data_IF_711675891731
#
_entry.id   IF_711675891731
#
_cell.length_a   1.000
_cell.length_b   1.000
_cell.length_c   1.000
_cell.angle_alpha   90.00
_cell.angle_beta   90.00
_cell.angle_gamma   90.00
#
_symmetry.space_group_name_H-M   'P 1'
#
loop_
_entity.id
_entity.type
_entity.pdbx_description
1 polymer ?
#
# COMPACT_ATOMS: atom_id res chain seq x y z
N UNK A 1 16.41 -13.11 29.26
CA UNK A 1 14.94 -13.01 27.60
C UNK A 1 14.26 -12.11 27.79
N UNK A 2 14.13 -11.76 29.01
CA UNK A 2 12.82 -10.41 28.42
C UNK A 2 13.53 -9.39 27.31
N UNK A 3 14.41 -9.35 26.91
CA UNK A 3 14.97 -8.04 26.13
C UNK A 3 15.18 -8.88 24.88
N UNK A 4 15.10 -10.25 25.24
CA UNK A 4 15.04 -10.99 23.40
C UNK A 4 13.29 -10.99 22.99
N UNK A 5 12.62 -11.47 24.06
CA UNK A 5 11.60 -11.69 23.90
C UNK A 5 11.41 -10.03 23.02
N UNK A 6 11.42 -8.64 23.77
CA UNK A 6 11.38 -8.03 23.36
C UNK A 6 11.63 -6.76 22.13
N UNK A 7 12.73 -7.55 22.08
CA UNK A 7 13.06 -7.60 20.18
C UNK A 7 12.94 -8.20 19.50
N UNK A 8 12.67 -9.50 19.78
CA UNK A 8 11.42 -10.33 18.80
C UNK A 8 10.19 -9.75 18.29
N UNK A 9 9.65 -9.11 19.36
CA UNK A 9 8.25 -8.54 19.63
C UNK A 9 7.92 -6.98 18.82
N UNK A 10 9.75 -6.33 19.08
CA UNK A 10 9.55 -5.43 18.38
C UNK A 10 9.54 -5.28 16.41
N UNK A 11 10.39 -6.63 15.97
CA UNK A 11 10.37 -6.93 15.22
C UNK A 11 9.00 -6.86 14.43
N UNK A 12 8.28 -7.92 14.67
CA UNK A 12 6.58 -7.83 13.96
C UNK A 12 6.07 -6.78 14.47
N UNK A 13 6.18 -6.10 15.50
CA UNK A 13 4.90 -4.61 16.02
C UNK A 13 5.55 -3.98 15.06
N UNK A 14 6.89 -3.32 14.86
CA UNK A 14 7.04 -2.28 13.97
C UNK A 14 6.48 -2.05 12.71
N UNK A 15 6.39 -3.19 12.02
CA UNK A 15 5.70 -3.32 10.61
C UNK A 15 4.65 -3.26 10.37
N UNK A 16 3.97 -3.48 11.56
CA UNK A 16 2.40 -3.63 11.50
C UNK A 16 1.48 -2.39 11.66
N UNK A 17 2.05 -1.74 13.00
CA UNK A 17 1.27 -0.69 13.71
C UNK A 17 2.51 0.78 13.17
N UNK A 18 3.69 0.71 13.14
CA UNK A 18 4.48 2.00 12.41
C UNK A 18 4.57 2.29 11.16
N UNK A 19 4.34 0.82 10.37
CA UNK A 19 4.13 0.98 8.87
C UNK A 19 3.18 1.04 8.66
N UNK A 20 1.92 0.36 8.79
CA UNK A 20 0.35 0.55 8.50
C UNK A 20 0.55 -0.93 7.64
N UNK A 21 1.32 -2.24 8.60
CA UNK A 21 1.12 -3.48 7.29
C UNK A 21 -0.42 -4.09 8.05
N UNK A 22 -0.98 -3.12 9.37
CA UNK A 22 -2.14 -3.76 9.58
C UNK A 22 -3.33 -3.68 7.95
N UNK A 23 -3.11 -2.56 7.61
CA UNK A 23 -4.02 -2.18 6.58
C UNK A 23 -4.01 -3.60 5.25
N UNK A 24 -2.73 -3.80 4.93
CA UNK A 24 -2.29 -4.64 4.10
C UNK A 24 -2.88 -6.14 4.70
N UNK A 25 -2.95 -6.81 5.51
CA UNK A 25 -3.70 -7.88 6.26
C UNK A 25 -5.55 -7.34 6.30
N UNK A 26 -5.73 -6.34 6.54
CA UNK A 26 -7.35 -6.45 6.30
C UNK A 26 -7.70 -6.26 4.65
N UNK A 27 -7.04 -6.01 3.93
CA UNK A 27 -7.13 -6.33 2.34
C UNK A 27 -6.37 -7.25 1.82
N UNK A 28 -6.31 -8.30 3.03
CA UNK A 28 -6.00 -9.40 2.65
C UNK A 28 -6.91 -10.33 1.48
N UNK A 29 -8.23 -10.27 2.01
CA UNK A 29 -9.07 -11.20 1.33
C UNK A 29 -10.28 -10.59 -0.11
N UNK A 30 -9.67 -8.75 -0.19
CA UNK A 30 -9.71 -8.09 -1.68
C UNK A 30 -9.57 -8.43 -2.58
N UNK A 31 -9.97 -8.66 -3.71
CA UNK A 31 -9.89 -8.89 -5.06
C UNK A 31 -8.38 -8.74 -5.93
N UNK A 32 -7.97 -9.18 -6.84
CA UNK A 32 -6.35 -8.95 -7.17
C UNK A 32 -6.69 -7.50 -8.06
N UNK A 33 -7.84 -6.99 -8.72
CA UNK A 33 -7.77 -6.09 -8.95
C UNK A 33 -8.84 -4.90 -8.38
N UNK A 34 -8.65 -3.80 -8.25
CA UNK A 34 -9.53 -2.64 -7.60
C UNK A 34 -10.57 -2.36 -8.40
N UNK A 35 -11.94 -1.88 -7.78
CA UNK A 35 -13.19 -1.76 -8.39
C UNK A 35 -13.86 -0.51 -7.50
N UNK A 36 -14.61 0.04 -7.83
CA UNK A 36 -15.24 1.06 -7.46
C UNK A 36 -16.48 0.78 -8.06
N UNK A 37 -17.72 1.38 -6.97
CA UNK A 37 -19.08 1.39 -7.07
C UNK A 37 -19.89 2.76 -7.37
N UNK A 38 -20.41 3.48 -8.21
CA UNK A 38 -20.74 4.81 -8.13
C UNK A 38 -22.31 4.33 -8.04
N UNK A 39 -22.81 5.31 -6.86
CA UNK A 39 -24.29 5.66 -6.18
C UNK A 39 -24.89 6.50 -6.06
N UNK A 40 -25.95 7.29 -6.28
CA UNK A 40 -26.03 8.24 -5.60
C UNK A 40 -26.30 8.36 -4.24
N UNK A 41 -25.70 9.42 -3.27
CA UNK A 41 -26.07 9.81 -2.29
C UNK A 41 -26.96 10.50 -1.42
N UNK A 42 -28.13 9.83 -0.89
CA UNK A 42 -29.49 10.45 -0.07
C UNK A 42 -29.26 10.88 1.02
N UNK A 43 -28.16 11.34 1.44
CA UNK A 43 -27.91 12.34 2.54
C UNK A 43 -27.52 13.57 2.25
N UNK A 44 -26.75 13.45 0.80
CA UNK A 44 -26.20 15.34 0.57
C UNK A 44 -26.60 15.16 -0.94
N UNK A 45 -27.49 14.71 -1.50
CA UNK A 45 -27.95 14.10 -3.27
C UNK A 45 -27.01 14.63 -3.89
N UNK A 46 -25.63 14.04 -3.75
CA UNK A 46 -24.45 14.34 -4.12
C UNK A 46 -24.25 12.70 -5.48
N UNK A 47 -23.18 11.95 -5.67
CA UNK A 47 -22.93 10.58 -6.01
C UNK A 47 -21.82 10.38 -4.81
N UNK A 48 -21.76 8.99 -4.28
CA UNK A 48 -21.33 8.34 -3.71
C UNK A 48 -20.11 7.41 -4.70
N UNK A 49 -19.09 7.31 -4.10
CA UNK A 49 -17.85 6.37 -4.82
C UNK A 49 -17.55 5.46 -3.68
N UNK A 50 -18.41 4.26 -3.59
CA UNK A 50 -17.47 2.94 -3.09
C UNK A 50 -16.30 2.20 -3.48
N UNK A 51 -15.33 2.89 -2.55
CA UNK A 51 -13.84 2.50 -3.52
C UNK A 51 -13.00 1.00 -2.32
N UNK A 52 -13.02 0.09 -3.63
CA UNK A 52 -12.23 -1.63 -2.82
C UNK A 52 -10.85 -1.20 -3.28
N UNK A 53 -10.12 -1.35 -2.52
CA UNK A 53 -8.66 -1.56 -3.06
C UNK A 53 -8.35 -2.96 -3.06
N UNK A 54 -7.02 -2.93 -4.11
CA UNK A 54 -6.63 -4.30 -4.68
C UNK A 54 -6.02 -5.21 -3.21
N UNK A 55 -5.94 -6.40 -2.95
CA UNK A 55 -5.36 -6.98 -2.10
C UNK A 55 -3.82 -6.90 -2.68
N UNK A 56 -2.95 -7.07 -1.81
CA UNK A 56 -1.08 -6.47 -1.82
C UNK A 56 -0.87 -8.39 -2.52
N UNK A 57 0.02 -8.29 -3.26
CA UNK A 57 0.64 -9.45 -3.60
C UNK A 57 1.41 -9.97 -2.57
N UNK A 58 0.35 -11.16 -2.56
CA UNK A 58 1.32 -12.44 -1.63
C UNK A 58 2.57 -13.06 -1.72
N UNK A 59 2.97 -13.02 -3.01
CA UNK A 59 3.88 -13.90 -3.23
C UNK A 59 5.29 -12.29 -3.95
N UNK A 60 6.21 -11.78 -3.72
CA UNK A 60 7.46 -12.88 -2.36
C UNK A 60 7.33 -12.89 -0.69
N UNK A 61 5.96 -11.86 -0.22
CA UNK A 61 6.27 -11.24 0.93
C UNK A 61 5.55 -12.96 1.93
N UNK A 62 5.11 -13.58 1.46
CA UNK A 62 4.40 -14.45 2.49
C UNK A 62 5.40 -15.57 2.92
N UNK A 63 6.32 -16.01 1.87
CA UNK A 63 7.48 -17.23 2.10
C UNK A 63 8.67 -15.94 3.44
N UNK A 64 9.15 -14.86 2.63
CA UNK A 64 10.15 -14.73 3.65
C UNK A 64 9.28 -14.10 4.64
N UNK A 65 8.26 -13.61 5.22
CA UNK A 65 7.59 -13.65 6.25
C UNK A 65 7.55 -14.67 7.50
N UNK A 66 7.06 -15.86 6.35
CA UNK A 66 7.34 -17.38 7.11
C UNK A 66 8.51 -17.91 7.71
N UNK A 67 9.52 -17.60 7.05
CA UNK A 67 11.01 -18.02 6.87
C UNK A 67 11.65 -17.06 8.29
N UNK A 68 11.21 -15.80 8.01
CA UNK A 68 11.53 -14.82 9.25
C UNK A 68 10.89 -15.54 10.82
N UNK A 69 9.53 -14.95 10.85
CA UNK A 69 9.23 -15.46 11.62
C UNK A 69 9.96 -17.27 11.95
N UNK A 70 10.11 -18.35 11.35
CA UNK A 70 10.42 -19.27 11.73
C UNK A 70 11.89 -18.61 12.53
N UNK A 71 12.55 -18.12 11.93
CA UNK A 71 13.79 -17.72 12.50
C UNK A 71 14.30 -17.34 13.72
N UNK A 72 13.11 -16.22 13.93
CA UNK A 72 12.87 -15.65 14.90
C UNK A 72 12.44 -16.39 16.41
N UNK A 73 11.38 -17.55 16.07
CA UNK A 73 11.21 -18.71 17.06
C UNK A 73 12.75 -19.22 17.37
N UNK A 74 13.01 -19.69 16.35
CA UNK A 74 14.31 -20.71 16.66
C UNK A 74 15.22 -19.92 17.35
N UNK A 75 15.54 -18.43 16.82
CA UNK A 75 16.27 -17.61 17.71
C UNK A 75 16.01 -17.65 19.55
N UNK A 76 14.55 -17.74 19.76
CA UNK A 76 14.32 -17.58 21.14
C UNK A 76 14.88 -18.75 22.00
N UNK A 77 14.60 -19.66 20.93
CA UNK A 77 14.92 -21.23 21.45
C UNK A 77 16.27 -21.22 21.77
N UNK A 78 16.90 -21.33 20.04
CA UNK A 78 18.36 -21.23 20.54
C UNK A 78 19.24 -19.80 21.63
N UNK A 79 18.93 -19.26 21.70
CA UNK A 79 19.14 -18.43 22.70
C UNK A 79 19.07 -18.46 23.90
N UNK A 80 18.52 -19.35 24.20
CA UNK A 80 18.63 -19.94 25.61
C UNK A 80 19.61 -20.77 26.19
N UNK A 81 20.25 -21.10 25.27
CA UNK A 81 21.73 -21.95 25.31
C UNK A 81 23.14 -20.93 24.87
N UNK A 82 22.83 -20.25 23.90
CA UNK A 82 23.58 -19.38 23.42
C UNK A 82 23.45 -17.93 22.37
N UNK A 83 24.30 -16.72 23.45
CA UNK A 83 23.82 -15.49 22.41
C UNK A 83 24.49 -15.31 21.35
N UNK A 84 25.18 -16.02 20.51
CA UNK A 84 25.82 -15.60 19.55
C UNK A 84 25.50 -16.97 18.27
N UNK A 85 23.98 -17.84 18.87
CA UNK A 85 23.28 -18.23 18.10
C UNK A 85 22.07 -17.63 18.45
N UNK A 86 21.93 -16.65 18.94
CA UNK A 86 20.49 -15.85 18.89
C UNK A 86 20.72 -15.00 17.99
N UNK A 87 21.99 -13.92 17.95
CA UNK A 87 21.85 -13.09 17.28
C UNK A 87 22.33 -13.43 15.69
N UNK A 88 22.88 -14.69 15.73
CA UNK A 88 23.13 -14.90 14.00
C UNK A 88 21.51 -15.43 13.29
N UNK A 89 20.84 -16.39 14.07
CA UNK A 89 19.68 -16.66 13.69
C UNK A 89 18.42 -14.88 13.91
N UNK A 90 18.86 -14.06 15.06
CA UNK A 90 18.11 -13.06 14.75
C UNK A 90 18.54 -12.05 13.45
N UNK A 91 19.84 -12.24 13.16
CA UNK A 91 20.06 -10.68 12.16
C UNK A 91 19.56 -11.46 10.57
N UNK A 92 19.71 -12.89 10.36
CA UNK A 92 18.81 -13.36 9.54
C UNK A 92 17.28 -13.04 8.86
N UNK A 93 16.66 -13.75 10.18
CA UNK A 93 15.46 -13.00 10.73
C UNK A 93 15.03 -12.02 9.99
N UNK A 94 15.94 -10.88 10.38
CA UNK A 94 15.63 -9.32 10.08
C UNK A 94 15.66 -9.48 8.71
N UNK A 95 16.67 -9.79 7.93
CA UNK A 95 17.02 -9.46 6.58
C UNK A 95 15.60 -10.23 6.14
N UNK A 96 14.82 -11.44 6.29
CA UNK A 96 13.80 -11.84 5.42
C UNK A 96 12.93 -10.92 5.68
N UNK A 97 12.49 -10.77 6.94
CA UNK A 97 10.95 -9.60 7.04
C UNK A 97 11.47 -8.16 6.18
N UNK A 98 12.65 -7.51 6.35
CA UNK A 98 13.02 -6.25 6.20
C UNK A 98 12.95 -6.40 4.78
N UNK A 99 13.25 -7.46 3.99
CA UNK A 99 12.69 -7.70 2.23
C UNK A 99 11.96 -7.95 2.38
N UNK A 100 10.85 -8.60 2.71
CA UNK A 100 9.31 -8.78 2.83
C UNK A 100 8.66 -7.93 2.66
N UNK A 101 8.96 -7.03 3.92
CA UNK A 101 8.63 -5.33 4.32
C UNK A 101 8.72 -4.41 2.97
N UNK A 102 9.94 -4.53 2.76
CA UNK A 102 10.04 -3.97 1.09
C UNK A 102 8.83 -4.09 -0.20
N UNK A 103 8.50 -5.16 -0.14
CA UNK A 103 7.46 -5.71 -1.26
C UNK A 103 6.06 -5.12 -1.07
N UNK A 104 5.66 -4.91 0.71
CA UNK A 104 4.11 -5.02 0.76
C UNK A 104 3.71 -3.46 1.75
N UNK A 105 5.23 -2.82 2.17
CA UNK A 105 4.82 -1.60 3.10
C UNK A 105 4.52 -0.13 2.08
N UNK A 106 5.32 -0.40 0.70
CA UNK A 106 4.92 0.56 0.04
C UNK A 106 3.24 1.25 -0.57
N UNK A 107 2.66 2.50 -0.03
CA UNK A 107 1.76 2.69 -0.06
C UNK A 107 0.01 1.41 0.77
N UNK A 108 1.08 0.88 1.75
CA UNK A 108 0.39 -0.18 2.74
C UNK A 108 -1.22 1.51 3.81
N UNK A 109 -0.40 2.86 3.73
CA UNK A 109 -1.00 3.33 4.64
C UNK A 109 -2.59 4.27 3.72
N UNK A 110 -2.09 4.45 2.63
CA UNK A 110 -3.70 4.39 1.60
C UNK A 110 -4.21 3.40 1.07
N UNK A 111 -4.06 2.14 1.26
CA UNK A 111 -4.99 0.72 1.27
C UNK A 111 -5.75 0.47 2.15
N UNK A 112 -6.70 1.40 2.07
CA UNK A 112 -8.27 0.97 2.96
C UNK A 112 -9.49 1.45 2.17
N UNK A 113 -10.25 0.44 2.09
CA UNK A 113 -11.52 0.89 1.90
C UNK A 113 -12.19 2.33 1.64
N UNK A 114 -12.83 3.26 0.61
CA UNK A 114 -12.83 4.17 0.90
C UNK A 114 -14.06 4.65 0.93
N UNK A 115 -15.02 5.32 1.11
CA UNK A 115 -16.10 6.26 0.43
C UNK A 115 -15.81 7.81 0.32
N UNK A 116 -15.88 8.11 -1.07
CA UNK A 116 -16.11 9.54 -1.58
C UNK A 116 -17.30 9.84 -1.66
N UNK A 117 -17.54 11.12 -1.26
CA UNK A 117 -18.76 11.33 -1.41
C UNK A 117 -18.46 12.96 -2.38
N UNK A 118 -19.08 12.95 -3.38
CA UNK A 118 -19.18 14.53 -4.17
C UNK A 118 -20.52 15.00 -4.14
N UNK A 119 -20.96 16.08 -3.86
CA UNK A 119 -22.26 16.77 -3.86
C UNK A 119 -21.91 18.50 -4.05
N UNK A 120 -23.28 18.96 -3.85
CA UNK A 120 -22.95 20.79 -4.45
C UNK A 120 -22.16 21.34 -3.39
N UNK A 121 -21.90 20.32 -1.80
CA UNK A 121 -21.23 21.18 -0.89
C UNK A 121 -19.18 21.01 -1.22
N UNK A 122 -18.90 20.47 -1.72
CA UNK A 122 -18.21 19.76 -1.83
C UNK A 122 -17.39 18.07 -2.25
N UNK A 123 -16.21 17.61 -1.67
CA UNK A 123 -15.83 16.34 -2.01
C UNK A 123 -15.15 16.31 -0.52
N UNK A 124 -15.99 15.13 -0.56
CA UNK A 124 -15.59 14.10 1.04
C UNK A 124 -15.36 12.75 1.22
N UNK A 125 -14.21 12.61 2.00
CA UNK A 125 -13.43 11.31 2.06
C UNK A 125 -12.65 11.18 3.21
N UNK A 126 -13.23 10.10 4.47
CA UNK A 126 -13.01 9.97 5.25
C UNK A 126 -12.82 11.25 6.01
N UNK A 127 -11.28 11.47 6.43
CA UNK A 127 -10.77 13.09 6.90
C UNK A 127 -10.49 14.27 6.20
N UNK A 128 -11.01 14.26 4.92
CA UNK A 128 -10.66 15.20 4.07
C UNK A 128 -12.11 15.42 3.92
N UNK A 129 -12.50 17.24 4.17
CA UNK A 129 -13.70 17.51 3.10
C UNK A 129 -12.97 18.86 2.95
N UNK A 130 -13.60 19.44 1.24
CA UNK A 130 -12.98 19.97 0.36
C UNK A 130 -13.84 20.62 -0.46
N UNK A 131 -13.78 22.00 -0.25
CA UNK A 131 -15.27 22.30 -1.04
C UNK A 131 -14.74 22.84 -2.68
N UNK A 132 -15.83 22.28 -3.05
CA UNK A 132 -15.85 22.29 -4.93
C UNK A 132 -15.03 23.34 -5.49
N UNK A 133 -15.56 24.78 -4.82
CA UNK A 133 -14.67 26.27 -5.57
C UNK A 133 -12.95 25.95 -5.23
N UNK A 134 -12.80 25.01 -4.26
CA UNK A 134 -10.96 25.00 -3.89
C UNK A 134 -10.93 23.38 -4.38
N UNK A 135 -11.69 22.54 -4.88
CA UNK A 135 -10.65 21.90 -6.13
C UNK A 135 -9.91 22.22 -7.20
N UNK A 136 -8.67 22.33 -7.61
CA UNK A 136 -7.61 22.63 -8.51
C UNK A 136 -7.80 21.52 -9.77
N UNK A 137 -7.72 20.21 -8.69
CA UNK A 137 -7.67 19.14 -9.97
C UNK A 137 -7.31 17.81 -9.20
N UNK A 138 -7.82 16.93 -9.68
CA UNK A 138 -7.77 15.16 -9.58
C UNK A 138 -7.01 14.42 -10.34
N UNK A 139 -5.84 13.77 -9.37
CA UNK A 139 -4.74 13.44 -10.50
C UNK A 139 -4.65 11.56 -9.68
N UNK A 140 -4.13 10.74 -10.61
CA UNK A 140 -3.41 9.80 -10.67
C UNK A 140 -2.33 9.88 -9.85
N UNK A 141 -1.73 9.29 -8.81
CA UNK A 141 -0.45 9.12 -8.39
C UNK A 141 0.29 7.63 -8.39
N UNK A 142 1.08 6.93 -8.42
CA UNK A 142 2.02 5.63 -7.73
C UNK A 142 2.96 5.99 -6.62
N UNK A 143 1.24 5.88 -5.54
CA UNK A 143 2.29 5.71 -3.78
C UNK A 143 2.40 3.91 -3.98
N UNK A 144 2.71 3.35 -4.42
CA UNK A 144 2.87 2.14 -4.35
C UNK A 144 5.00 1.84 -4.66
N UNK A 145 4.90 0.50 -4.28
CA UNK A 145 6.49 -0.19 -5.04
C UNK A 145 6.79 0.35 -6.42
N UNK A 146 7.61 1.23 -6.41
CA UNK A 146 8.52 1.76 -8.02
C UNK A 146 9.87 0.29 -8.70
N UNK A 147 9.31 0.27 -9.33
CA UNK A 147 10.11 -1.01 -10.09
C UNK A 147 10.66 -0.15 -11.37
N UNK A 148 12.05 -0.29 -11.54
CA UNK A 148 12.84 0.17 -12.61
C UNK A 148 12.24 -0.27 -13.97
N UNK A 149 11.94 0.64 -15.15
CA UNK A 149 11.52 0.08 -16.27
C UNK A 149 12.44 -0.67 -17.18
N UNK A 150 13.82 -0.30 -17.24
CA UNK A 150 14.99 -0.23 -17.61
C UNK A 150 15.03 -1.57 -17.46
N UNK A 151 15.43 -2.78 -18.78
CA UNK A 151 16.05 -4.18 -18.78
C UNK A 151 16.73 -4.80 -17.59
N UNK A 152 17.15 -5.42 -17.30
CA UNK A 152 18.65 -5.80 -16.17
C UNK A 152 19.48 -6.54 -17.50
N UNK A 153 20.43 -4.83 -17.12
CA UNK A 153 21.35 -5.06 -17.98
C UNK A 153 22.68 -6.36 -17.18
N UNK A 154 22.95 -7.40 -17.88
CA UNK A 154 23.80 -8.53 -17.51
C UNK A 154 25.60 -7.69 -17.44
N UNK A 155 25.62 -7.39 -15.97
CA UNK A 155 27.04 -7.62 -16.21
C UNK A 155 28.36 -8.73 -16.21
N UNK A 156 29.70 -8.52 -15.94
CA UNK A 156 30.69 -9.74 -15.80
C UNK A 156 30.08 -11.33 -15.30
N UNK A 157 29.35 -10.98 -14.47
CA UNK A 157 28.47 -12.70 -13.92
C UNK A 157 27.44 -12.57 -14.42
N UNK A 158 26.66 -12.30 -15.43
CA UNK A 158 25.54 -12.31 -15.98
C UNK A 158 24.30 -11.46 -14.51
N UNK A 159 23.35 -11.95 -15.21
CA UNK A 159 22.32 -11.13 -13.94
C UNK A 159 21.43 -12.10 -13.10
N UNK A 160 21.88 -11.75 -11.60
CA UNK A 160 21.32 -12.54 -10.45
C UNK A 160 19.79 -13.01 -10.37
N UNK A 161 19.56 -14.48 -10.28
CA UNK A 161 18.42 -15.25 -9.98
C UNK A 161 17.79 -14.24 -9.00
N UNK A 162 17.77 -13.71 -7.72
CA UNK A 162 17.64 -12.37 -7.32
C UNK A 162 17.43 -11.64 -7.64
N UNK A 163 17.67 -10.89 -8.32
CA UNK A 163 17.50 -9.94 -9.50
C UNK A 163 16.29 -10.08 -10.42
N UNK A 164 16.58 -10.85 -10.80
CA UNK A 164 15.17 -11.35 -11.94
C UNK A 164 14.08 -11.82 -10.90
N UNK A 165 14.07 -12.59 -10.13
CA UNK A 165 12.86 -12.70 -8.93
C UNK A 165 11.90 -11.51 -8.40
N UNK A 166 13.23 -10.83 -7.54
CA UNK A 166 12.43 -9.67 -7.28
C UNK A 166 11.99 -8.73 -8.01
N UNK A 167 12.89 -8.46 -9.20
CA UNK A 167 11.82 -7.30 -10.47
C UNK A 167 10.61 -8.19 -10.87
N UNK A 168 10.70 -9.48 -10.99
CA UNK A 168 9.34 -9.78 -11.47
C UNK A 168 8.24 -10.41 -10.52
N UNK A 169 8.72 -10.00 -9.14
CA UNK A 169 7.85 -9.78 -7.92
C UNK A 169 7.15 -8.65 -7.77
N UNK A 170 7.96 -7.75 -8.24
CA UNK A 170 8.10 -5.77 -7.88
C UNK A 170 6.59 -5.85 -8.58
N UNK A 171 7.23 -5.80 -10.30
CA UNK A 171 6.14 -5.90 -11.02
C UNK A 171 5.05 -6.12 -10.86
N UNK A 172 4.65 -7.39 -10.30
CA UNK A 172 3.28 -7.62 -9.10
C UNK A 172 2.39 -6.57 -8.12
N UNK A 173 3.51 -6.43 -7.69
CA UNK A 173 3.14 -5.39 -6.80
C UNK A 173 2.71 -3.85 -7.15
N UNK A 174 3.53 -3.53 -8.30
CA UNK A 174 3.56 -1.95 -8.66
C UNK A 174 2.14 -1.84 -9.37
N UNK A 175 2.05 -2.56 -10.09
CA UNK A 175 0.05 -3.05 -10.87
C UNK A 175 -0.97 -2.75 -10.01
N UNK A 176 -0.74 -2.46 -8.26
CA UNK A 176 -1.91 -1.99 -7.55
C UNK A 176 -1.24 -0.97 -6.29
N UNK A 177 -0.38 -0.68 -7.00
CA UNK A 177 0.32 1.03 -5.92
C UNK A 177 -0.34 1.92 -6.64
N UNK A 178 -1.25 2.22 -7.12
CA UNK A 178 -2.08 3.57 -7.56
C UNK A 178 -2.74 4.01 -6.83
N UNK A 179 -2.92 5.57 -6.41
CA UNK A 179 -3.53 6.45 -5.68
C UNK A 179 -4.71 7.52 -6.25
N UNK A 180 -5.46 7.80 -6.19
CA UNK A 180 -6.34 9.20 -6.48
C UNK A 180 -5.94 9.82 -5.44
N UNK A 181 -5.86 10.71 -5.63
CA UNK A 181 -5.28 12.53 -5.17
C UNK A 181 -6.26 13.56 -5.54
N UNK A 182 -6.14 14.24 -5.04
CA UNK A 182 -7.36 15.94 -4.83
C UNK A 182 -6.34 16.60 -4.35
N UNK A 183 -6.38 18.09 -5.27
CA UNK A 183 -5.63 19.02 -5.01
C UNK A 183 -6.67 19.99 -4.37
N UNK A 184 -6.22 21.20 -3.97
CA UNK A 184 -7.05 22.39 -3.66
C UNK A 184 -5.87 23.77 -3.88
N UNK A 185 -6.67 24.34 -4.20
CA UNK A 185 -5.90 25.85 -4.85
C UNK A 185 -5.15 26.12 -3.99
N UNK A 186 -4.26 26.38 -4.02
CA UNK A 186 -2.96 27.08 -3.49
C UNK A 186 -2.14 25.89 -2.34
N UNK A 187 -2.75 24.64 -2.01
CA UNK A 187 -1.98 23.91 -1.85
C UNK A 187 -0.64 23.13 -2.56
N UNK A 188 0.50 22.94 -1.79
CA UNK A 188 1.75 22.22 -2.56
C UNK A 188 1.59 20.83 -2.58
N UNK A 189 0.82 20.10 -1.91
CA UNK A 189 1.06 18.75 -1.76
C UNK A 189 -0.22 18.36 -2.12
N UNK A 190 -0.84 16.94 -3.04
CA UNK A 190 -2.04 16.73 -2.99
C UNK A 190 -2.44 15.29 -1.96
N UNK A 191 -3.63 15.69 -1.40
CA UNK A 191 -4.12 14.59 -0.69
C UNK A 191 -4.49 13.10 -1.35
N UNK A 192 -4.43 12.17 -0.76
CA UNK A 192 -5.07 10.99 -1.16
C UNK A 192 -6.48 10.57 -0.81
N UNK A 193 -7.34 10.11 -1.90
CA UNK A 193 -8.45 10.07 -2.13
C UNK A 193 -8.61 8.56 -1.78
N UNK A 194 -8.02 7.58 -1.86
CA UNK A 194 -7.86 6.40 -2.87
C UNK A 194 -6.55 5.83 -3.02
N UNK A 195 -6.85 4.71 -2.16
CA UNK A 195 -4.85 4.32 -2.91
C UNK A 195 -5.23 2.73 -2.97
N UNK A 196 -4.10 1.87 -2.99
CA UNK A 196 -4.12 0.49 -3.45
C UNK A 196 -4.74 0.34 -4.49
N UNK A 197 -4.94 0.92 -5.61
CA UNK A 197 -5.99 0.84 -6.71
C UNK A 197 -5.01 0.13 -7.95
N UNK A 198 -5.68 -0.63 -8.89
CA UNK A 198 -4.89 -0.87 -10.33
C UNK A 198 -4.70 0.85 -11.27
N UNK A 199 -4.06 0.78 -12.07
CA UNK A 199 -4.04 2.07 -12.58
C UNK A 199 -5.41 2.25 -13.93
N UNK A 200 -5.87 1.11 -14.11
CA UNK A 200 -7.44 1.30 -15.18
C UNK A 200 -8.05 1.67 -13.68
N UNK A 201 -8.39 1.08 -12.90
CA UNK A 201 -9.32 1.82 -11.80
C UNK A 201 -9.06 2.84 -11.53
N UNK A 202 -7.87 3.24 -11.12
CA UNK A 202 -7.23 4.73 -11.14
C UNK A 202 -7.59 5.86 -11.55
N UNK A 203 -7.22 5.62 -12.95
CA UNK A 203 -7.90 6.40 -14.45
C UNK A 203 -9.18 6.60 -14.42
N UNK A 204 -9.78 5.68 -14.35
CA UNK A 204 -11.33 5.39 -14.41
C UNK A 204 -12.23 6.06 -13.46
N UNK A 205 -11.53 5.90 -11.51
CA UNK A 205 -12.01 6.76 -10.81
C UNK A 205 -11.92 8.39 -10.75
N UNK A 206 -10.92 8.68 -11.24
CA UNK A 206 -10.41 10.14 -11.41
C UNK A 206 -11.65 10.71 -12.62
N UNK A 207 -11.49 10.47 -13.49
CA UNK A 207 -12.62 10.51 -14.37
C UNK A 207 -13.68 10.71 -14.38
N UNK A 208 -14.20 9.91 -13.48
CA UNK A 208 -15.33 9.94 -13.20
C UNK A 208 -15.95 10.93 -11.80
N UNK A 209 -14.67 10.93 -10.95
CA UNK A 209 -14.78 11.95 -9.88
C UNK A 209 -14.77 13.41 -10.45
N UNK A 210 -13.72 13.59 -11.56
CA UNK A 210 -14.13 14.90 -12.17
C UNK A 210 -15.01 14.89 -13.03
N UNK A 211 -15.77 14.41 -13.79
CA UNK A 211 -17.16 14.70 -13.89
C UNK A 211 -18.41 14.72 -12.93
N UNK A 212 -18.03 14.02 -11.77
CA UNK A 212 -18.89 14.41 -10.81
C UNK A 212 -19.08 15.76 -10.25
N UNK A 213 -17.55 16.20 -9.68
CA UNK A 213 -17.53 17.34 -9.58
C UNK A 213 -17.72 18.55 -10.77
N UNK A 214 -17.46 18.45 -11.97
CA UNK A 214 -17.55 19.64 -13.00
C UNK A 214 -19.12 19.47 -13.15
N UNK A 215 -20.36 18.47 -13.11
CA UNK A 215 -21.23 18.55 -12.84
C UNK A 215 -22.19 19.02 -11.06
N UNK A 216 -21.45 19.35 -10.37
CA UNK A 216 -21.65 19.33 -9.36
C UNK A 216 -21.22 21.03 -8.93
N UNK A 217 -20.76 21.56 -9.76
CA UNK A 217 -19.46 22.62 -9.83
C UNK A 217 -21.05 23.81 -11.21
N UNK A 218 -21.89 22.95 -12.26
CA UNK A 218 -22.81 23.48 -12.94
C UNK A 218 -21.59 23.48 -14.26
N UNK A 219 -20.52 22.98 -14.52
CA UNK A 219 -19.54 23.21 -15.55
C UNK A 219 -20.21 21.63 -16.33
#
# INVERSE_FOLDING_TARGET
>A
MLVRLALVGAVVALPLWKWHGLNVLHTWRNPKIASFTRRDDPATGGLLFEVEPARAARMPALPLFAVGLFLLLNALLAGTRSTGAFLGLYVVALVCIGVGCTFVLPGARARKPVKVSVSAQGVQSGDINMSLESVADVGVSHGGLVVDPDPLMPGRNGVSTAAMAGRHMGRRQEKRGYEVTIRADGDSQPDILAGGLTEDCAHALATDLQKAIDRAAGV
#
